data_IF_430283003170
#
_entry.id   IF_430283003170
#
_cell.length_a   1.000
_cell.length_b   1.000
_cell.length_c   1.000
_cell.angle_alpha   90.00
_cell.angle_beta   90.00
_cell.angle_gamma   90.00
#
_symmetry.space_group_name_H-M   'P 1'
#
loop_
_entity.id
_entity.type
_entity.pdbx_description
1 polymer ?
#
# COMPACT_ATOMS: atom_id res chain seq x y z
N UNK A 1 20.66 58.13 -51.90
CA UNK A 1 19.76 57.77 -53.83
C UNK A 1 20.31 56.34 -53.98
N UNK A 2 19.68 55.32 -54.53
CA UNK A 2 18.76 55.35 -56.02
C UNK A 2 19.18 55.59 -56.82
N UNK A 3 18.89 54.36 -58.03
CA UNK A 3 18.15 53.42 -58.58
C UNK A 3 18.65 53.02 -59.52
N UNK A 4 18.84 51.63 -59.64
CA UNK A 4 17.88 50.86 -59.68
C UNK A 4 18.49 49.45 -60.46
N UNK A 5 17.43 48.13 -60.76
CA UNK A 5 17.93 47.04 -60.89
C UNK A 5 17.95 46.50 -62.51
N UNK A 6 18.62 45.56 -62.62
CA UNK A 6 18.30 44.76 -63.43
C UNK A 6 18.42 42.85 -63.31
N UNK A 7 17.50 42.26 -63.88
CA UNK A 7 17.12 40.86 -63.18
C UNK A 7 16.63 39.45 -63.83
N UNK A 8 17.69 38.87 -63.96
CA UNK A 8 17.48 37.08 -64.05
C UNK A 8 17.49 36.49 -65.92
N UNK A 9 17.58 35.55 -66.09
CA UNK A 9 17.14 34.46 -66.11
C UNK A 9 17.54 33.23 -65.29
N UNK A 10 17.04 31.91 -64.74
CA UNK A 10 17.77 30.76 -64.03
C UNK A 10 18.28 29.92 -65.16
N UNK A 11 18.87 28.60 -64.86
CA UNK A 11 19.06 27.74 -65.38
C UNK A 11 19.59 26.38 -64.13
N UNK A 12 18.75 25.71 -63.93
CA UNK A 12 18.66 24.54 -62.99
C UNK A 12 20.14 23.42 -63.12
N UNK A 13 20.54 23.17 -61.71
CA UNK A 13 21.20 22.27 -61.53
C UNK A 13 20.62 21.56 -60.25
N UNK A 14 20.08 20.21 -60.44
CA UNK A 14 19.13 19.95 -59.00
C UNK A 14 20.23 18.38 -58.54
N UNK A 15 21.16 18.94 -57.27
CA UNK A 15 21.75 17.93 -56.86
C UNK A 15 21.28 16.90 -55.38
N UNK A 16 20.56 16.15 -56.08
CA UNK A 16 19.69 15.66 -55.06
C UNK A 16 20.37 14.75 -53.95
N UNK A 17 21.32 15.00 -52.96
CA UNK A 17 21.64 15.29 -51.82
C UNK A 17 20.70 14.37 -50.89
N UNK A 18 20.40 13.37 -50.22
CA UNK A 18 19.51 12.72 -49.75
C UNK A 18 19.28 13.21 -48.33
N UNK A 19 19.06 14.26 -47.84
CA UNK A 19 18.48 14.71 -47.10
C UNK A 19 17.92 13.59 -45.87
N UNK A 20 18.21 12.85 -45.32
CA UNK A 20 17.93 12.02 -43.86
C UNK A 20 17.01 12.66 -43.01
N UNK A 21 16.11 13.09 -43.40
CA UNK A 21 15.09 13.28 -42.33
C UNK A 21 15.37 13.07 -41.22
N UNK A 22 16.12 12.46 -40.50
CA UNK A 22 15.70 11.98 -38.94
C UNK A 22 14.63 12.65 -38.01
N UNK A 23 13.61 12.34 -38.27
CA UNK A 23 12.12 12.41 -37.59
C UNK A 23 12.48 12.09 -36.06
N UNK A 24 12.83 14.17 -35.54
CA UNK A 24 12.95 13.73 -34.00
C UNK A 24 11.92 13.11 -33.52
N UNK A 25 12.18 11.75 -32.30
CA UNK A 25 11.88 11.37 -32.02
C UNK A 25 10.79 12.17 -31.21
N UNK A 26 9.11 11.93 -31.13
CA UNK A 26 7.96 12.81 -31.04
C UNK A 26 7.64 12.26 -29.70
N UNK A 27 8.72 12.97 -28.86
CA UNK A 27 8.85 12.45 -27.36
C UNK A 27 7.56 12.85 -26.53
N UNK A 28 7.01 12.17 -26.75
CA UNK A 28 5.33 12.30 -25.47
C UNK A 28 5.44 12.76 -24.12
N UNK A 29 5.36 13.84 -24.07
CA UNK A 29 5.17 14.59 -22.56
C UNK A 29 4.62 13.85 -21.71
N UNK A 30 5.26 13.35 -20.62
CA UNK A 30 4.33 12.87 -19.60
C UNK A 30 2.92 13.48 -19.12
N UNK A 31 2.04 12.55 -18.69
CA UNK A 31 0.99 13.52 -17.62
C UNK A 31 1.96 13.42 -16.38
N UNK A 32 0.59 14.45 -15.61
CA UNK A 32 1.34 14.80 -14.04
C UNK A 32 1.35 13.73 -13.48
N UNK A 33 0.13 13.14 -13.19
CA UNK A 33 -0.31 12.07 -12.72
C UNK A 33 0.66 10.77 -13.10
N UNK A 34 1.10 10.38 -13.83
CA UNK A 34 1.69 9.39 -14.84
C UNK A 34 4.04 9.71 -14.24
N UNK A 35 3.84 11.17 -13.98
CA UNK A 35 5.00 11.41 -13.39
C UNK A 35 4.73 10.85 -11.66
N UNK A 36 3.81 11.09 -11.20
CA UNK A 36 3.74 11.64 -9.94
C UNK A 36 3.84 10.46 -9.26
N UNK A 37 2.88 9.45 -10.02
CA UNK A 37 2.89 7.77 -9.35
C UNK A 37 4.44 7.39 -9.58
N UNK A 38 5.17 7.67 -10.95
CA UNK A 38 6.16 7.01 -11.07
C UNK A 38 7.32 7.77 -9.99
N UNK A 39 7.44 8.51 -9.91
CA UNK A 39 8.39 8.96 -8.56
C UNK A 39 7.72 8.73 -7.27
N UNK A 40 6.64 8.72 -6.79
CA UNK A 40 5.97 7.67 -5.42
C UNK A 40 6.04 6.54 -5.62
N UNK A 41 6.39 6.03 -6.82
CA UNK A 41 6.68 4.39 -6.76
C UNK A 41 7.84 4.01 -6.50
N UNK A 42 8.89 4.72 -6.93
CA UNK A 42 10.56 4.33 -7.19
C UNK A 42 10.59 5.00 -6.18
N UNK A 43 10.18 6.27 -5.01
CA UNK A 43 10.76 6.24 -3.80
C UNK A 43 10.63 5.48 -3.01
N UNK A 44 8.89 4.45 -3.06
CA UNK A 44 8.71 3.63 -2.28
C UNK A 44 9.85 2.49 -1.84
N UNK A 45 10.12 1.85 -3.81
CA UNK A 45 10.42 0.70 -3.84
C UNK A 45 12.14 0.85 -3.04
N UNK A 46 12.83 2.15 -3.00
CA UNK A 46 13.71 2.57 -2.76
C UNK A 46 14.10 2.44 -1.49
N UNK A 47 12.71 2.62 -0.39
CA UNK A 47 12.73 2.42 1.10
C UNK A 47 12.53 1.12 1.66
N UNK A 48 11.53 0.17 0.82
CA UNK A 48 11.64 -1.02 0.89
C UNK A 48 13.21 -1.75 0.39
N UNK A 49 13.88 -1.37 -0.47
CA UNK A 49 15.42 -1.85 -0.84
C UNK A 49 16.55 -1.43 0.28
N UNK A 50 16.08 -0.01 1.34
CA UNK A 50 16.95 -0.05 2.01
C UNK A 50 16.57 -0.46 3.25
N UNK A 51 15.07 -0.92 3.74
CA UNK A 51 14.94 -1.99 4.95
C UNK A 51 15.07 -3.06 4.73
N UNK A 52 15.13 -3.32 3.78
CA UNK A 52 15.37 -5.02 3.38
C UNK A 52 17.08 -5.40 3.34
N UNK A 53 17.83 -4.37 3.25
CA UNK A 53 19.18 -4.56 2.91
C UNK A 53 19.97 -3.92 4.73
N UNK A 54 18.79 -3.76 5.31
CA UNK A 54 19.55 -3.38 7.30
C UNK A 54 19.94 -2.19 7.63
N UNK A 55 19.21 -1.19 6.87
CA UNK A 55 20.34 -0.25 6.63
C UNK A 55 19.96 0.77 8.57
N UNK A 56 20.52 0.74 9.23
CA UNK A 56 19.95 1.83 10.54
C UNK A 56 19.88 3.51 10.47
N UNK A 57 19.49 3.54 9.30
CA UNK A 57 18.82 4.81 9.04
C UNK A 57 17.78 5.10 9.87
N UNK A 58 18.08 6.08 11.29
CA UNK A 58 16.76 6.97 12.14
C UNK A 58 16.14 7.18 11.74
N UNK A 59 15.48 7.22 10.47
CA UNK A 59 14.20 7.93 9.79
C UNK A 59 14.10 7.63 8.12
N UNK A 60 13.69 6.53 7.35
CA UNK A 60 14.32 6.29 6.14
C UNK A 60 13.41 7.24 5.58
N UNK A 61 12.25 7.86 5.89
CA UNK A 61 11.73 9.26 4.55
C UNK A 61 12.67 9.97 5.09
N UNK A 62 13.49 10.52 5.96
CA UNK A 62 14.31 11.84 5.80
C UNK A 62 15.71 11.56 5.18
N UNK A 63 15.98 10.29 5.08
CA UNK A 63 17.21 10.19 4.26
C UNK A 63 16.75 9.86 2.94
N UNK A 64 15.67 9.68 2.75
CA UNK A 64 15.34 9.63 1.04
C UNK A 64 15.03 11.09 0.24
N UNK A 65 16.10 11.54 -0.35
CA UNK A 65 15.69 12.94 -1.36
C UNK A 65 15.19 12.77 -2.98
N UNK A 66 14.60 13.66 -3.19
CA UNK A 66 13.66 13.55 -4.55
C UNK A 66 14.87 13.25 -5.56
N UNK A 67 16.42 13.87 -5.46
CA UNK A 67 16.92 14.10 -6.53
C UNK A 67 17.39 12.39 -6.27
N UNK A 68 17.62 11.55 -5.57
CA UNK A 68 18.01 10.49 -5.23
C UNK A 68 17.22 9.22 -5.89
N UNK A 69 15.54 9.81 -5.40
CA UNK A 69 14.61 8.94 -6.77
C UNK A 69 14.47 9.15 -8.24
N UNK A 70 14.87 10.77 -8.10
CA UNK A 70 15.27 10.92 -10.13
C UNK A 70 16.40 10.37 -10.47
N UNK A 71 17.15 10.16 -9.87
CA UNK A 71 18.71 9.67 -10.51
C UNK A 71 18.62 8.36 -10.60
N UNK A 72 17.56 7.26 -10.01
CA UNK A 72 17.55 5.94 -10.09
C UNK A 72 16.34 5.97 -11.04
N UNK A 73 15.22 6.70 -11.22
CA UNK A 73 14.51 6.41 -12.17
C UNK A 73 15.40 6.66 -13.91
N UNK A 74 16.32 7.98 -13.71
CA UNK A 74 17.10 8.32 -14.68
C UNK A 74 18.18 7.41 -15.30
N UNK A 75 18.55 6.34 -14.43
CA UNK A 75 19.65 5.14 -14.84
C UNK A 75 18.93 3.86 -15.27
N UNK A 76 17.97 4.07 -15.25
CA UNK A 76 16.30 2.84 -16.01
C UNK A 76 15.85 3.00 -17.01
N UNK A 77 16.19 4.40 -17.71
CA UNK A 77 15.76 4.92 -18.74
C UNK A 77 16.05 4.18 -19.90
N UNK A 78 15.85 3.77 -20.99
CA UNK A 78 15.97 3.43 -22.28
C UNK A 78 16.10 4.58 -23.14
N UNK A 79 17.53 4.90 -23.89
CA UNK A 79 17.95 6.44 -24.27
C UNK A 79 16.89 6.67 -25.53
N UNK A 80 15.87 6.89 -25.50
CA UNK A 80 14.61 7.42 -26.45
C UNK A 80 14.12 8.40 -25.60
N UNK A 81 14.22 8.19 -23.88
CA UNK A 81 13.25 8.79 -23.14
C UNK A 81 13.87 9.90 -22.85
N UNK A 82 13.29 11.09 -22.31
CA UNK A 82 13.50 11.82 -21.87
C UNK A 82 13.96 12.14 -20.34
N UNK A 83 15.21 12.16 -19.75
CA UNK A 83 15.39 12.73 -18.26
C UNK A 83 14.87 13.35 -17.35
N UNK A 84 14.15 12.81 -16.05
CA UNK A 84 13.24 13.73 -15.28
C UNK A 84 13.71 14.66 -14.27
N UNK A 85 13.61 15.84 -14.22
CA UNK A 85 14.41 16.80 -13.66
C UNK A 85 13.52 17.25 -12.48
N UNK A 86 14.84 17.75 -11.25
CA UNK A 86 14.06 18.23 -10.29
C UNK A 86 13.24 19.86 -10.64
N UNK A 87 13.25 20.15 -11.04
CA UNK A 87 12.48 21.08 -12.12
C UNK A 87 10.96 21.04 -12.31
N UNK A 88 10.77 19.34 -12.78
CA UNK A 88 9.25 18.91 -13.07
C UNK A 88 8.63 18.19 -11.90
N UNK A 89 10.08 18.16 -11.12
CA UNK A 89 9.61 16.93 -9.67
C UNK A 89 9.17 17.96 -9.13
N UNK A 90 9.37 19.04 -8.52
CA UNK A 90 8.95 20.68 -7.75
C UNK A 90 7.88 21.31 -8.35
N UNK A 91 7.32 21.10 -9.32
CA UNK A 91 6.14 21.37 -10.00
C UNK A 91 4.67 20.45 -9.35
N UNK A 92 4.78 19.55 -9.24
CA UNK A 92 4.23 18.52 -8.57
C UNK A 92 3.86 18.69 -6.63
N UNK A 93 5.47 18.54 -5.93
CA UNK A 93 5.80 18.81 -4.63
C UNK A 93 6.35 20.28 -4.76
N UNK A 94 5.54 20.95 -3.20
CA UNK A 94 6.45 22.35 -3.83
C UNK A 94 7.62 22.15 -2.62
N UNK A 95 7.52 21.48 -1.49
CA UNK A 95 8.90 20.82 -1.40
C UNK A 95 9.13 19.17 -0.64
N UNK A 96 10.32 19.69 -0.52
CA UNK A 96 10.96 18.01 0.31
C UNK A 96 10.01 17.34 1.08
N UNK A 97 9.69 18.36 2.10
CA UNK A 97 8.28 17.52 3.06
C UNK A 97 6.89 17.29 2.10
N UNK A 98 6.57 18.13 1.37
CA UNK A 98 5.29 17.57 0.98
C UNK A 98 5.49 16.58 -0.29
N UNK A 99 6.76 16.34 -0.64
CA UNK A 99 7.23 15.07 -1.57
C UNK A 99 7.05 13.68 -0.47
N UNK A 100 7.67 14.07 1.13
CA UNK A 100 7.63 12.86 1.91
C UNK A 100 5.98 12.70 2.47
N UNK A 101 5.14 13.42 2.63
CA UNK A 101 4.08 13.84 3.18
C UNK A 101 3.40 12.39 1.95
N UNK A 102 3.10 12.60 0.82
CA UNK A 102 3.01 12.32 -0.38
C UNK A 102 3.58 10.53 -0.51
N UNK A 103 4.55 9.92 -0.15
CA UNK A 103 5.41 8.81 0.19
C UNK A 103 4.24 8.29 1.52
N UNK A 104 4.36 8.79 2.37
CA UNK A 104 3.87 8.38 3.43
C UNK A 104 2.10 7.91 3.29
N UNK A 105 1.98 9.51 2.51
CA UNK A 105 0.21 8.67 2.23
C UNK A 105 -0.05 7.58 1.27
N UNK A 106 0.71 7.73 0.65
CA UNK A 106 1.11 6.05 -0.75
C UNK A 106 1.08 5.07 0.43
N UNK A 107 2.29 4.58 0.93
CA UNK A 107 2.60 3.59 1.96
C UNK A 107 1.19 3.40 2.56
N UNK A 108 0.57 4.11 3.43
CA UNK A 108 -0.18 3.78 4.89
C UNK A 108 -1.75 3.61 3.68
N UNK A 109 -2.16 4.19 2.40
CA UNK A 109 -3.16 3.54 1.46
C UNK A 109 -3.16 2.11 0.90
N UNK A 110 -1.63 1.56 0.81
CA UNK A 110 -0.97 0.19 0.12
C UNK A 110 -0.90 -0.66 0.47
N UNK A 111 -0.64 -0.71 1.90
CA UNK A 111 -0.53 -1.82 2.97
C UNK A 111 -2.40 -1.67 3.61
N UNK A 112 -3.36 -0.95 3.18
CA UNK A 112 -4.80 -0.88 4.34
C UNK A 112 -5.15 -2.37 3.99
N UNK A 113 -5.70 -2.33 2.55
CA UNK A 113 -6.41 -3.60 2.34
C UNK A 113 -6.15 -4.62 1.07
N UNK A 114 -4.76 -4.45 0.70
CA UNK A 114 -4.23 -5.28 0.05
C UNK A 114 -5.10 -7.02 0.12
N UNK A 115 -4.89 -7.41 1.56
CA UNK A 115 -5.38 -8.65 1.86
C UNK A 115 -7.26 -8.87 1.92
N UNK A 116 -8.04 -8.09 1.46
CA UNK A 116 -9.41 -7.59 1.10
C UNK A 116 -9.96 -9.12 0.47
N UNK A 117 -9.46 -9.04 -0.89
CA UNK A 117 -9.96 -9.83 -1.59
C UNK A 117 -9.79 -11.52 -1.51
N UNK A 118 -8.72 -11.72 -0.83
CA UNK A 118 -8.42 -13.14 -0.46
C UNK A 118 -9.27 -13.52 0.91
N UNK A 119 -9.68 -12.51 1.93
CA UNK A 119 -10.27 -12.63 3.23
C UNK A 119 -11.82 -12.92 2.70
N UNK A 120 -12.20 -12.47 1.91
CA UNK A 120 -13.52 -12.36 1.40
C UNK A 120 -13.61 -13.71 0.45
N UNK A 121 -12.68 -14.24 -0.27
CA UNK A 121 -12.74 -15.61 -1.14
C UNK A 121 -12.63 -16.54 -0.09
N UNK A 122 -12.16 -16.43 1.31
CA UNK A 122 -12.22 -17.58 2.39
C UNK A 122 -13.05 -17.34 3.18
N UNK A 123 -14.16 -16.45 3.46
CA UNK A 123 -15.28 -16.36 4.01
C UNK A 123 -16.37 -16.84 3.08
N UNK A 124 -16.20 -16.41 1.82
CA UNK A 124 -17.56 -17.41 1.21
C UNK A 124 -17.53 -18.98 0.97
N UNK A 125 -16.29 -19.64 0.62
CA UNK A 125 -15.64 -20.80 0.58
C UNK A 125 -16.11 -21.08 2.00
N UNK A 126 -15.70 -20.88 3.13
CA UNK A 126 -16.15 -21.27 4.65
C UNK A 126 -17.47 -20.89 4.93
N UNK A 127 -18.45 -20.22 4.77
CA UNK A 127 -20.03 -19.86 4.78
C UNK A 127 -21.04 -21.09 3.46
N UNK A 128 -20.11 -21.08 2.41
CA UNK A 128 -21.16 -21.97 1.49
C UNK A 128 -20.57 -23.65 1.63
N UNK A 129 -19.71 -24.14 2.93
CA UNK A 129 -19.65 -25.06 3.34
C UNK A 129 -19.98 -25.31 4.62
N UNK A 130 -20.81 -24.29 5.02
CA UNK A 130 -21.43 -24.56 6.19
C UNK A 130 -20.74 -24.51 7.72
N UNK A 131 -19.60 -24.29 7.85
CA UNK A 131 -18.13 -24.69 8.51
C UNK A 131 -18.83 -24.27 9.81
N UNK A 132 -18.65 -24.47 11.24
CA UNK A 132 -18.54 -24.01 12.45
C UNK A 132 -17.93 -22.47 12.54
N UNK A 133 -18.21 -21.82 14.21
CA UNK A 133 -17.53 -20.82 13.89
C UNK A 133 -16.43 -20.48 14.03
N UNK A 134 -15.62 -21.41 14.60
CA UNK A 134 -14.58 -21.89 14.78
C UNK A 134 -13.52 -22.15 13.62
N UNK A 135 -14.27 -23.06 13.04
CA UNK A 135 -13.45 -23.30 11.46
C UNK A 135 -13.43 -22.24 10.18
N UNK A 136 -14.91 -21.28 10.72
CA UNK A 136 -15.13 -19.69 9.53
C UNK A 136 -13.59 -18.84 10.28
N UNK A 137 -13.91 -18.68 11.38
CA UNK A 137 -12.55 -17.85 11.80
C UNK A 137 -11.39 -18.05 11.58
N UNK A 138 -11.01 -19.63 12.05
CA UNK A 138 -9.60 -20.67 11.18
C UNK A 138 -9.37 -20.26 10.01
N UNK A 139 -10.05 -20.22 9.15
CA UNK A 139 -10.26 -20.39 7.30
C UNK A 139 -10.05 -19.01 7.16
N UNK A 140 -10.42 -17.54 7.69
CA UNK A 140 -10.22 -16.59 7.20
C UNK A 140 -9.01 -16.13 7.58
N UNK A 141 -8.90 -16.16 9.30
CA UNK A 141 -7.90 -15.57 9.88
C UNK A 141 -6.50 -16.11 9.80
N UNK A 142 -6.50 -17.66 9.25
CA UNK A 142 -5.40 -18.34 9.01
C UNK A 142 -4.15 -17.87 8.56
N UNK A 143 -3.16 -18.01 8.89
CA UNK A 143 -2.08 -17.88 8.01
C UNK A 143 -1.27 -19.18 7.49
N UNK A 144 -1.42 -18.61 5.76
CA UNK A 144 -1.01 -19.61 5.11
C UNK A 144 0.26 -18.87 3.91
N UNK A 145 0.24 -17.46 4.18
CA UNK A 145 1.70 -17.39 3.77
C UNK A 145 3.02 -17.12 4.41
N UNK A 146 4.13 -17.44 3.95
CA UNK A 146 5.61 -17.86 4.80
C UNK A 146 5.99 -16.38 5.09
N UNK A 147 6.66 -16.13 6.19
CA UNK A 147 7.49 -14.69 6.58
C UNK A 147 8.32 -14.51 5.07
N UNK A 148 8.80 -12.92 5.05
CA UNK A 148 9.73 -12.41 3.91
C UNK A 148 9.02 -12.59 2.33
N UNK A 149 7.51 -11.67 2.75
CA UNK A 149 7.20 -11.65 1.40
C UNK A 149 7.42 -10.65 1.11
N UNK A 150 7.14 -9.91 -0.29
CA UNK A 150 7.37 -8.13 -0.20
C UNK A 150 6.01 -7.56 0.36
N UNK A 151 5.05 -7.82 0.67
CA UNK A 151 3.89 -7.39 1.88
C UNK A 151 4.46 -7.08 2.64
N UNK A 152 5.51 -8.33 3.51
CA UNK A 152 5.72 -8.43 4.99
C UNK A 152 7.27 -6.77 5.19
N UNK A 153 7.80 -6.40 3.88
CA UNK A 153 8.58 -5.66 3.85
C UNK A 153 7.13 -3.72 3.47
N UNK A 154 6.53 -4.41 2.81
CA UNK A 154 5.79 -3.13 2.91
C UNK A 154 4.96 -2.79 4.15
N UNK A 155 4.45 -3.76 4.74
CA UNK A 155 3.96 -3.26 6.34
C UNK A 155 4.91 -3.31 7.36
N UNK A 156 6.03 -3.65 7.13
CA UNK A 156 7.12 -3.80 8.39
C UNK A 156 7.55 -2.30 7.85
N UNK A 157 7.27 -1.58 6.88
CA UNK A 157 7.79 -0.34 6.35
C UNK A 157 7.01 1.05 7.08
N UNK A 158 6.09 0.57 7.15
CA UNK A 158 4.73 1.59 7.41
C UNK A 158 4.49 1.45 8.79
N UNK A 159 4.39 0.20 9.69
CA UNK A 159 4.23 -0.09 10.96
C UNK A 159 6.03 1.02 11.47
N UNK A 160 6.87 0.89 10.64
CA UNK A 160 8.43 1.47 10.94
C UNK A 160 8.43 3.48 11.00
N UNK A 161 7.21 3.82 10.08
CA UNK A 161 6.82 5.24 9.90
C UNK A 161 6.13 5.73 10.82
N UNK A 162 4.69 4.84 11.30
CA UNK A 162 4.07 5.39 12.80
C UNK A 162 4.74 5.47 13.88
N UNK A 163 6.02 5.00 13.84
CA UNK A 163 7.39 5.01 15.02
C UNK A 163 8.00 6.59 14.77
N UNK A 164 8.40 6.71 13.90
CA UNK A 164 9.86 7.79 13.63
C UNK A 164 8.84 9.10 12.95
N UNK A 165 7.84 9.05 12.71
CA UNK A 165 7.14 10.21 12.11
C UNK A 165 5.95 10.87 13.13
N UNK A 166 5.78 12.11 13.38
CA UNK A 166 4.80 12.77 14.45
C UNK A 166 3.45 12.16 14.23
N UNK A 167 2.89 12.12 15.64
CA UNK A 167 1.16 11.90 15.13
C UNK A 167 0.47 12.28 14.40
N UNK A 168 0.29 14.21 14.06
CA UNK A 168 -0.01 14.62 13.48
C UNK A 168 0.16 14.56 11.96
N UNK A 169 1.39 13.99 11.42
CA UNK A 169 1.69 13.56 10.11
C UNK A 169 0.83 12.10 10.02
N UNK A 170 0.85 11.31 10.83
CA UNK A 170 0.46 10.06 10.44
C UNK A 170 -0.85 10.16 9.98
N UNK A 171 -1.81 10.77 11.32
CA UNK A 171 -3.29 10.67 11.31
C UNK A 171 -3.77 11.34 10.14
N UNK A 172 -2.99 12.17 8.95
CA UNK A 172 -3.28 12.45 7.76
C UNK A 172 -3.21 11.49 7.11
N UNK A 173 -1.85 11.55 7.06
CA UNK A 173 -1.81 10.02 6.05
C UNK A 173 -2.29 8.84 5.57
N UNK A 174 -2.74 8.69 7.47
CA UNK A 174 -3.81 7.36 7.51
C UNK A 174 -5.25 7.90 7.07
N UNK A 175 -5.28 9.25 7.03
CA UNK A 175 -7.09 9.45 6.84
C UNK A 175 -8.01 8.99 6.47
N UNK A 176 -7.45 8.52 5.14
CA UNK A 176 -8.01 7.08 3.98
C UNK A 176 -7.90 6.18 4.44
N UNK A 177 -6.75 5.95 4.32
CA UNK A 177 -6.26 4.02 4.52
C UNK A 177 -7.36 3.67 5.80
N UNK A 178 -6.93 4.43 7.34
CA UNK A 178 -7.50 3.54 8.34
C UNK A 178 -9.16 3.34 8.04
N UNK A 179 -9.71 4.32 7.41
CA UNK A 179 -11.11 4.21 7.21
C UNK A 179 -11.92 3.31 5.88
N UNK A 180 -10.34 2.95 5.05
CA UNK A 180 -10.97 1.82 4.27
C UNK A 180 -9.99 0.77 5.15
N UNK A 181 -9.48 0.43 6.23
CA UNK A 181 -9.64 -0.63 6.42
C UNK A 181 -10.61 -1.41 7.50
N UNK A 182 -10.78 -0.08 8.31
CA UNK A 182 -12.25 -0.34 8.88
C UNK A 182 -13.78 -0.60 7.85
N UNK A 183 -13.54 -0.21 7.11
CA UNK A 183 -14.90 -0.80 6.43
C UNK A 183 -14.59 -2.01 6.08
N UNK A 184 -13.45 -2.43 5.28
CA UNK A 184 -12.92 -3.70 5.06
C UNK A 184 -13.39 -4.97 6.06
N UNK A 185 -12.17 -4.57 6.85
CA UNK A 185 -12.09 -6.00 8.02
C UNK A 185 -13.53 -5.91 8.58
N UNK A 186 -14.26 -4.69 9.18
CA UNK A 186 -14.93 -4.45 9.61
C UNK A 186 -16.47 -4.84 9.46
N UNK A 187 -16.94 -4.84 7.86
CA UNK A 187 -17.89 -5.62 7.05
C UNK A 187 -17.33 -7.08 6.70
N UNK A 188 -16.15 -7.88 7.02
CA UNK A 188 -16.34 -9.18 7.04
C UNK A 188 -16.36 -9.68 8.38
N UNK A 189 -15.98 -9.15 9.60
CA UNK A 189 -16.50 -9.12 10.94
C UNK A 189 -18.12 -9.25 11.25
N UNK A 190 -18.52 -8.36 10.60
CA UNK A 190 -19.95 -8.16 10.90
C UNK A 190 -20.62 -9.52 10.22
N UNK A 191 -20.31 -9.64 8.66
CA UNK A 191 -20.55 -10.71 8.14
C UNK A 191 -20.68 -12.44 8.93
N UNK A 192 -19.16 -12.15 9.52
CA UNK A 192 -19.52 -13.46 10.20
C UNK A 192 -19.99 -13.43 11.75
N UNK A 193 -20.37 -12.46 11.89
CA UNK A 193 -21.25 -11.99 13.35
C UNK A 193 -22.95 -12.66 13.15
N UNK A 194 -22.98 -11.83 11.89
CA UNK A 194 -24.88 -12.09 11.46
C UNK A 194 -24.64 -14.01 11.00
N UNK A 195 -23.88 -14.54 10.58
CA UNK A 195 -23.94 -15.59 10.13
C UNK A 195 -23.78 -16.78 11.77
N UNK A 196 -23.23 -16.14 12.25
CA UNK A 196 -22.98 -16.52 13.68
C UNK A 196 -23.85 -16.39 14.95
N UNK A 197 -25.21 -16.11 14.30
CA UNK A 197 -26.20 -15.28 15.15
C UNK A 197 -25.49 -14.87 16.44
N UNK A 198 -24.55 -13.76 16.50
CA UNK A 198 -23.86 -12.88 17.56
C UNK A 198 -23.98 -11.81 17.68
N UNK A 199 -23.88 -10.65 18.09
CA UNK A 199 -23.80 -9.30 18.13
C UNK A 199 -22.51 -8.79 19.10
N UNK A 200 -22.33 -7.85 19.01
CA UNK A 200 -20.93 -7.39 19.75
C UNK A 200 -21.64 -6.97 21.00
N UNK A 201 -20.32 -6.81 21.86
CA UNK A 201 -21.27 -6.48 23.60
C UNK A 201 -21.77 -5.43 23.63
N UNK A 202 -22.72 -4.77 24.35
CA UNK A 202 -23.49 -3.75 24.73
C UNK A 202 -22.08 -2.56 25.23
N UNK A 203 -22.15 -1.45 24.31
CA UNK A 203 -21.32 -0.81 24.04
C UNK A 203 -20.21 -0.56 23.20
N UNK A 204 -19.82 -1.56 22.63
CA UNK A 204 -18.98 -1.45 21.60
C UNK A 204 -19.58 -1.04 20.23
N UNK A 205 -18.32 -0.91 19.53
CA UNK A 205 -18.83 -0.82 17.92
C UNK A 205 -17.43 -2.00 17.22
N UNK A 206 -18.06 -1.99 15.78
CA UNK A 206 -17.12 -2.85 14.85
C UNK A 206 -15.75 -2.45 15.02
N UNK A 207 -15.68 -1.32 14.64
CA UNK A 207 -14.18 -0.58 14.67
C UNK A 207 -13.08 -1.26 16.65
N UNK A 208 -13.72 -1.25 17.60
CA UNK A 208 -13.38 -1.44 18.52
C UNK A 208 -12.80 -2.73 18.17
N UNK A 209 -13.56 -3.87 17.67
CA UNK A 209 -12.81 -5.24 17.14
C UNK A 209 -11.83 -4.80 16.09
N UNK A 210 -11.92 -4.33 14.80
CA UNK A 210 -10.93 -4.12 14.11
C UNK A 210 -10.06 -3.95 14.70
N UNK A 211 -10.14 -2.63 15.50
CA UNK A 211 -8.63 -2.52 16.18
C UNK A 211 -7.94 -3.22 17.05
N UNK A 212 -8.69 -4.05 17.85
CA UNK A 212 -8.45 -4.92 18.66
C UNK A 212 -7.50 -6.26 17.94
N UNK A 213 -8.11 -6.58 16.40
CA UNK A 213 -7.40 -7.54 15.52
C UNK A 213 -6.29 -6.80 14.84
N UNK A 214 -6.46 -5.77 14.65
CA UNK A 214 -5.34 -4.61 13.55
C UNK A 214 -3.57 -4.99 14.93
N UNK A 215 -4.08 -4.55 16.71
CA UNK A 215 -3.09 -4.16 17.01
C UNK A 215 -2.63 -5.61 17.43
N UNK A 216 -3.38 -6.59 17.68
CA UNK A 216 -2.64 -8.03 17.70
C UNK A 216 -2.06 -8.35 16.20
N UNK A 217 -2.27 -8.30 14.96
CA UNK A 217 -1.15 -8.32 14.20
C UNK A 217 0.19 -7.90 13.63
N UNK A 218 0.12 -6.78 14.10
CA UNK A 218 0.70 -5.72 13.82
C UNK A 218 1.72 -6.06 15.41
N UNK A 219 1.44 -6.33 16.45
CA UNK A 219 2.04 -6.71 17.42
C UNK A 219 3.04 -8.12 17.39
N UNK A 220 2.29 -9.16 16.46
CA UNK A 220 2.60 -10.38 16.35
C UNK A 220 4.02 -10.07 14.85
N UNK A 221 3.65 -9.24 14.19
CA UNK A 221 4.46 -8.74 12.77
C UNK A 221 5.71 -7.96 13.50
N UNK A 222 5.43 -7.35 14.44
CA UNK A 222 6.15 -6.06 14.70
C UNK A 222 7.71 -7.83 16.23
N UNK A 223 6.96 -8.89 16.50
CA UNK A 223 7.77 -9.17 17.39
C UNK A 223 8.24 -10.91 16.71
N UNK A 224 7.50 -10.86 15.17
CA UNK A 224 8.50 -11.89 14.42
C UNK A 224 9.96 -11.51 13.71
N UNK A 225 10.27 -10.27 13.87
CA UNK A 225 10.89 -9.38 13.67
C UNK A 225 12.41 -10.08 14.65
N UNK A 226 11.93 -10.33 15.81
CA UNK A 226 13.08 -10.47 16.62
C UNK A 226 12.51 -11.98 17.16
N UNK A 227 11.38 -12.86 17.46
CA UNK A 227 11.27 -14.02 17.59
C UNK A 227 10.65 -14.35 17.06
N UNK A 228 11.27 -14.89 15.60
CA UNK A 228 10.36 -15.52 14.44
C UNK A 228 9.80 -16.40 14.49
N UNK A 229 10.65 -17.84 15.57
CA UNK A 229 9.67 -18.98 16.30
C UNK A 229 8.14 -18.44 16.68
N UNK A 230 7.54 -17.30 16.97
CA UNK A 230 7.04 -16.93 18.04
C UNK A 230 5.18 -16.68 16.58
N UNK A 231 5.55 -16.72 15.12
CA UNK A 231 4.43 -16.54 13.94
C UNK A 231 4.42 -18.21 13.34
N UNK A 232 5.47 -19.30 13.35
CA UNK A 232 4.99 -20.46 13.29
C UNK A 232 4.67 -21.58 14.56
N UNK A 233 4.34 -21.11 16.27
CA UNK A 233 4.52 -21.47 17.34
C UNK A 233 2.71 -22.20 17.10
N UNK A 234 2.53 -22.81 17.12
CA UNK A 234 1.66 -23.84 17.66
C UNK A 234 1.17 -24.27 18.42
N UNK A 235 -0.37 -24.70 18.89
CA UNK A 235 -0.47 -25.45 19.94
C UNK A 235 -1.13 -26.80 20.05
N UNK A 236 -1.25 -28.06 20.58
CA UNK A 236 -1.32 -29.11 20.98
C UNK A 236 -2.05 -29.65 19.98
N UNK A 237 -2.99 -28.93 19.27
CA UNK A 237 -3.86 -29.08 17.67
C UNK A 237 -3.44 -28.97 16.69
N UNK A 238 -1.87 -28.18 16.28
CA UNK A 238 -1.43 -27.84 15.49
C UNK A 238 -1.86 -26.22 14.75
N UNK A 239 -2.79 -25.31 15.91
CA UNK A 239 -3.10 -24.53 15.47
C UNK A 239 -1.97 -22.85 15.78
N UNK A 240 -1.80 -22.37 14.76
CA UNK A 240 -1.22 -20.90 15.43
C UNK A 240 -1.55 -19.99 15.97
N UNK A 241 -0.90 -19.37 17.02
CA UNK A 241 -0.74 -18.70 17.90
C UNK A 241 -1.76 -17.36 18.02
N UNK A 242 -1.39 -16.96 16.17
CA UNK A 242 -2.14 -15.79 15.92
C UNK A 242 -4.15 -15.92 15.67
N UNK A 243 -4.60 -16.80 14.95
CA UNK A 243 -5.59 -17.21 14.87
C UNK A 243 -6.18 -17.81 16.03
N UNK A 244 -5.73 -18.19 17.14
CA UNK A 244 -6.18 -18.67 18.27
C UNK A 244 -6.16 -17.26 19.19
N UNK A 245 -5.84 -15.99 18.87
CA UNK A 245 -5.85 -15.11 19.61
C UNK A 245 -6.43 -14.41 18.93
N UNK A 246 -6.93 -14.16 17.68
CA UNK A 246 -8.16 -13.71 17.35
C UNK A 246 -9.44 -13.93 17.39
N UNK A 247 -9.62 -15.25 17.36
CA UNK A 247 -11.14 -16.10 17.57
C UNK A 247 -11.13 -16.00 19.49
N UNK A 248 -9.99 -15.73 20.20
CA UNK A 248 -10.28 -14.90 21.49
C UNK A 248 -10.91 -13.65 21.82
N UNK A 249 -10.44 -12.86 20.63
CA UNK A 249 -11.07 -11.19 20.46
C UNK A 249 -12.29 -11.30 20.23
N UNK A 250 -12.45 -11.80 19.00
CA UNK A 250 -13.78 -11.78 18.29
C UNK A 250 -15.29 -12.81 19.32
N UNK A 251 -14.88 -13.64 20.02
CA UNK A 251 -15.50 -14.25 21.00
C UNK A 251 -15.75 -13.45 22.18
N UNK A 252 -14.33 -12.93 23.00
CA UNK A 252 -14.50 -11.75 23.94
C UNK A 252 -15.26 -10.51 23.97
N UNK A 253 -15.26 -10.27 22.63
CA UNK A 253 -15.95 -8.81 22.38
C UNK A 253 -17.41 -9.14 21.82
N UNK A 254 -17.75 -10.48 21.54
CA UNK A 254 -19.02 -10.66 20.84
C UNK A 254 -20.03 -11.24 22.26
N UNK A 255 -20.90 -11.27 21.81
CA UNK A 255 -22.07 -12.29 22.50
C UNK A 255 -23.12 -12.94 21.81
N UNK A 256 -24.07 -14.04 21.89
CA UNK A 256 -25.07 -14.98 21.10
C UNK A 256 -26.31 -14.19 21.56
N UNK A 257 -26.79 -13.67 19.97
CA UNK A 257 -28.11 -12.48 20.06
C UNK A 257 -29.25 -13.94 20.73
N UNK A 258 -29.59 -13.86 22.07
CA UNK A 258 -30.40 -14.77 22.62
C UNK A 258 -31.27 -14.11 22.55
N UNK A 259 -32.22 -15.48 22.30
CA UNK A 259 -33.70 -15.42 21.81
C UNK A 259 -34.99 -15.34 22.91
N UNK A 260 -34.36 -14.69 23.91
CA UNK A 260 -35.38 -14.27 24.82
C UNK A 260 -36.14 -13.15 24.63
N UNK A 261 -37.22 -13.24 23.62
CA UNK A 261 -38.22 -12.65 23.15
C UNK A 261 -39.39 -13.22 22.55
N UNK A 262 -39.04 -15.00 22.79
CA UNK A 262 -40.42 -15.60 22.21
C UNK A 262 -41.03 -16.49 23.02
N UNK A 263 -40.75 -16.35 24.23
CA UNK A 263 -41.59 -16.89 25.50
C UNK A 263 -42.17 -16.22 26.10
N UNK A 264 -43.44 -16.39 26.61
CA UNK A 264 -44.34 -15.86 27.32
C UNK A 264 -45.11 -14.50 26.83
N UNK A 265 -45.89 -14.51 26.09
CA UNK A 265 -47.06 -13.95 26.09
C UNK A 265 -48.54 -15.23 25.69
#
# INVERSE_FOLDING_TARGET
MTIVKTVNPKISKKTTGAGTNATKPIHRRRPKEETENLILHEAERLLIERLASGSDDLNPLASLRITDVLASINAKLSGDQLPMTTGAAYQIWKSQLSFQDAILERIMNEVSTPWEADLRSKLDAALSQELSLEEVLESVFGFNEPPNSTSDHELSLAIGLTAFVSPERIRRAEEIANDQYVRALGTILTDILNYADRRLLPGLRIDDMVWAIEGLYAGLHLRARSHPELVDRKDAKGRYLGPMVTNSIFIGLSEPVSQRGKESR
#
